data_IF_622691417783
#
_entry.id   IF_622691417783
#
_cell.length_a   1.000
_cell.length_b   1.000
_cell.length_c   1.000
_cell.angle_alpha   90.00
_cell.angle_beta   90.00
_cell.angle_gamma   90.00
#
_symmetry.space_group_name_H-M   'P 1'
#
loop_
_entity.id
_entity.type
_entity.pdbx_description
1 polymer ?
#
# COMPACT_ATOMS: atom_id res chain seq x y z
N UNK A 1 -2.63 -10.30 -41.69
CA UNK A 1 -1.36 -9.08 -42.33
C UNK A 1 -1.67 -7.99 -42.07
N UNK A 2 -1.41 -7.66 -40.61
CA UNK A 2 -2.03 -6.61 -40.70
C UNK A 2 -0.75 -5.67 -39.91
N UNK A 3 0.70 -6.60 -39.13
CA UNK A 3 1.50 -6.11 -38.90
C UNK A 3 2.71 -5.66 -39.49
N UNK A 4 2.43 -5.52 -40.77
CA UNK A 4 3.45 -4.50 -42.11
C UNK A 4 2.74 -4.06 -42.91
N UNK A 5 1.71 -3.55 -42.10
CA UNK A 5 1.19 -1.94 -42.90
C UNK A 5 2.07 -1.25 -41.82
N UNK A 6 2.32 -0.22 -42.38
CA UNK A 6 2.84 1.26 -41.24
C UNK A 6 2.10 2.36 -40.93
N UNK A 7 1.01 1.32 -40.88
CA UNK A 7 -0.73 2.60 -39.92
C UNK A 7 -0.58 2.83 -38.52
N UNK A 8 -0.21 2.09 -38.05
CA UNK A 8 0.25 1.16 -36.45
C UNK A 8 0.77 2.93 -36.04
N UNK A 9 1.93 3.41 -36.36
CA UNK A 9 2.30 4.54 -35.81
C UNK A 9 2.31 5.73 -36.28
N UNK A 10 1.58 5.76 -37.46
CA UNK A 10 0.56 7.08 -37.97
C UNK A 10 -1.27 6.76 -37.10
N UNK A 11 -2.17 6.04 -36.68
CA UNK A 11 -2.92 5.78 -35.76
C UNK A 11 -2.09 6.52 -34.50
N UNK A 12 -1.48 5.72 -34.33
CA UNK A 12 -1.02 5.92 -32.67
C UNK A 12 -0.40 7.31 -32.49
N UNK A 13 0.13 8.03 -33.58
CA UNK A 13 0.47 9.71 -33.38
C UNK A 13 -0.72 10.29 -34.09
N UNK A 14 -1.66 10.01 -34.33
CA UNK A 14 -2.81 10.28 -34.31
C UNK A 14 -4.09 10.91 -33.15
N UNK A 15 -3.71 9.64 -32.39
CA UNK A 15 -4.48 9.21 -30.90
C UNK A 15 -3.76 9.83 -30.43
N UNK A 16 -2.24 10.42 -30.20
CA UNK A 16 -1.62 11.13 -29.48
C UNK A 16 -1.88 12.84 -29.54
N UNK A 17 -1.97 13.05 -31.06
CA UNK A 17 -2.44 14.61 -31.36
C UNK A 17 -3.59 14.75 -30.74
N UNK A 18 -4.46 14.23 -31.30
CA UNK A 18 -6.18 14.25 -30.46
C UNK A 18 -6.23 14.38 -29.10
N UNK A 19 -5.06 13.41 -28.69
CA UNK A 19 -5.19 14.06 -26.91
C UNK A 19 -4.80 14.86 -26.35
N UNK A 20 -3.76 15.38 -26.89
CA UNK A 20 -2.90 16.60 -26.68
C UNK A 20 -3.63 17.92 -27.15
N UNK A 21 -4.71 17.56 -27.86
CA UNK A 21 -5.46 18.92 -28.45
C UNK A 21 -6.62 18.80 -26.96
N UNK A 22 -6.68 17.71 -26.20
CA UNK A 22 -7.84 18.03 -25.68
C UNK A 22 -7.76 18.36 -23.71
N UNK A 23 -6.35 17.82 -23.92
CA UNK A 23 -6.20 18.21 -22.34
C UNK A 23 -4.92 19.13 -22.38
N UNK A 24 -5.12 20.52 -21.17
CA UNK A 24 -4.21 21.64 -21.08
C UNK A 24 -3.92 21.91 -19.94
N UNK A 25 -3.53 22.97 -19.75
CA UNK A 25 -2.93 23.48 -18.54
C UNK A 25 -3.74 23.87 -17.73
N UNK A 26 -5.04 23.98 -18.25
CA UNK A 26 -6.47 24.55 -17.48
C UNK A 26 -7.31 23.20 -16.87
N UNK A 27 -7.11 22.35 -17.22
CA UNK A 27 -7.71 21.07 -17.11
C UNK A 27 -6.80 20.33 -15.57
N UNK A 28 -5.65 20.97 -15.19
CA UNK A 28 -4.81 20.36 -13.97
C UNK A 28 -5.27 21.70 -13.52
N UNK A 29 -6.18 22.65 -13.36
CA UNK A 29 -6.12 23.66 -12.18
C UNK A 29 -7.23 22.89 -11.21
N UNK A 30 -6.68 22.71 -9.80
CA UNK A 30 -7.75 22.19 -8.49
C UNK A 30 -6.55 21.12 -8.15
N UNK A 31 -5.99 20.83 -9.02
CA UNK A 31 -5.22 19.47 -8.54
C UNK A 31 -3.72 20.03 -8.03
N UNK A 32 -3.64 19.42 -6.76
CA UNK A 32 -2.19 19.84 -6.13
C UNK A 32 -1.00 18.54 -6.08
N UNK A 33 -0.25 18.98 -6.06
CA UNK A 33 1.44 18.00 -5.78
C UNK A 33 2.04 17.74 -5.04
N UNK A 34 1.91 16.72 -4.50
CA UNK A 34 2.34 15.95 -3.57
C UNK A 34 3.63 16.07 -3.11
N UNK A 35 5.07 16.00 -3.86
CA UNK A 35 5.95 16.50 -3.96
C UNK A 35 6.60 17.88 -3.30
N UNK A 36 7.24 18.03 -2.83
CA UNK A 36 8.40 19.22 -2.36
C UNK A 36 9.43 19.89 -3.55
N UNK A 37 8.57 21.54 -3.83
CA UNK A 37 9.15 21.89 -5.07
C UNK A 37 10.95 21.57 -4.92
N UNK A 38 11.80 21.41 -4.01
CA UNK A 38 12.73 20.96 -3.92
C UNK A 38 12.99 20.11 -4.52
N UNK A 39 12.27 18.78 -4.41
CA UNK A 39 12.80 17.51 -4.99
C UNK A 39 12.74 16.77 -6.26
N UNK A 40 12.22 18.03 -7.04
CA UNK A 40 11.84 18.20 -8.55
C UNK A 40 13.19 18.71 -8.81
N UNK A 41 14.41 17.78 -10.17
CA UNK A 41 15.45 18.11 -10.55
C UNK A 41 15.05 19.06 -11.34
N UNK A 42 15.57 20.64 -11.48
CA UNK A 42 15.85 21.63 -12.78
C UNK A 42 15.97 20.73 -13.90
N UNK A 43 15.68 21.39 -14.74
CA UNK A 43 15.81 21.29 -16.52
C UNK A 43 15.35 19.80 -16.63
N UNK A 44 14.50 18.90 -15.98
CA UNK A 44 14.05 17.98 -15.79
C UNK A 44 12.82 17.88 -16.24
N UNK A 45 11.62 17.34 -16.81
CA UNK A 45 10.35 17.06 -17.42
C UNK A 45 10.17 15.52 -16.50
N UNK A 46 9.18 14.97 -15.47
CA UNK A 46 8.79 14.81 -14.94
C UNK A 46 7.15 14.33 -15.39
N UNK A 47 7.15 13.04 -15.55
CA UNK A 47 5.58 12.72 -15.57
C UNK A 47 4.78 12.35 -13.90
N UNK A 48 3.86 12.99 -13.92
CA UNK A 48 3.26 12.75 -12.66
C UNK A 48 1.83 11.76 -12.96
N UNK A 49 1.61 11.30 -12.38
CA UNK A 49 0.46 10.51 -12.28
C UNK A 49 -0.05 10.48 -10.70
N UNK A 50 -1.62 10.37 -11.00
CA UNK A 50 -3.17 10.51 -9.86
C UNK A 50 -2.86 9.58 -9.32
N UNK A 51 -3.03 9.91 -7.19
CA UNK A 51 -2.40 9.28 -6.52
C UNK A 51 -3.44 8.87 -6.32
N UNK A 52 -3.68 7.48 -6.03
CA UNK A 52 -4.73 6.66 -5.32
C UNK A 52 -5.41 6.73 -4.22
N UNK A 53 -6.74 6.68 -4.66
CA UNK A 53 -7.68 7.57 -3.46
C UNK A 53 -9.19 6.74 -3.25
N UNK A 54 -9.78 6.20 -2.39
CA UNK A 54 -11.14 5.87 -2.33
C UNK A 54 -11.99 6.63 -3.16
N UNK A 55 -13.35 6.38 -3.96
CA UNK A 55 -13.79 6.87 -4.60
C UNK A 55 -14.90 7.94 -3.44
N UNK A 56 -15.13 7.10 -2.35
CA UNK A 56 -16.32 7.43 -0.92
C UNK A 56 -15.19 8.38 -0.05
N UNK A 57 -14.06 8.60 -0.35
CA UNK A 57 -12.79 9.68 0.71
C UNK A 57 -13.11 11.15 0.05
N UNK A 58 -13.79 12.06 0.86
CA UNK A 58 -13.68 13.62 0.09
C UNK A 58 -12.33 13.99 0.65
N UNK A 59 -11.95 15.24 -0.48
CA UNK A 59 -10.76 15.83 -0.49
C UNK A 59 -10.62 15.76 -1.74
N UNK A 60 -9.47 16.77 -2.22
CA UNK A 60 -8.43 16.86 -3.36
C UNK A 60 -7.86 16.04 -3.93
N UNK A 61 -7.90 15.96 -5.15
CA UNK A 61 -7.28 15.23 -6.59
C UNK A 61 -5.81 15.86 -6.34
N UNK A 62 -4.59 14.51 -6.12
CA UNK A 62 -3.58 14.49 -5.49
C UNK A 62 -2.26 14.28 -7.40
N UNK A 63 -1.72 14.54 -7.13
CA UNK A 63 -0.50 14.47 -8.34
C UNK A 63 0.77 13.91 -7.41
N UNK A 64 1.38 12.94 -7.73
CA UNK A 64 2.43 12.36 -7.03
C UNK A 64 3.39 11.62 -8.63
N UNK A 65 4.91 11.45 -8.04
CA UNK A 65 5.40 11.11 -9.12
C UNK A 65 6.13 9.65 -8.40
N UNK A 66 5.45 8.62 -9.43
CA UNK A 66 5.64 7.27 -8.29
C UNK A 66 7.12 6.83 -7.95
N UNK A 67 7.97 7.19 -8.45
CA UNK A 67 9.07 7.18 -8.10
C UNK A 67 9.90 7.73 -7.12
N UNK A 68 9.41 9.19 -7.79
CA UNK A 68 9.71 9.93 -5.63
C UNK A 68 9.38 9.54 -4.59
N UNK A 69 7.78 9.17 -4.67
CA UNK A 69 6.99 8.73 -3.69
C UNK A 69 7.46 7.26 -3.47
N UNK A 70 8.22 6.42 -4.17
CA UNK A 70 8.95 5.48 -3.37
C UNK A 70 9.97 5.67 -2.73
N UNK A 71 10.84 6.40 -3.36
CA UNK A 71 12.00 6.86 -2.55
C UNK A 71 11.79 7.35 -1.15
N UNK A 72 10.39 8.36 -1.28
CA UNK A 72 10.63 8.74 -0.23
C UNK A 72 10.07 7.91 1.21
N UNK A 73 9.16 6.96 0.66
CA UNK A 73 8.86 5.93 1.72
C UNK A 73 10.05 4.96 2.56
N UNK A 74 10.65 4.84 1.41
CA UNK A 74 11.97 3.98 1.35
C UNK A 74 12.62 4.24 2.36
N UNK A 75 13.43 6.44 2.52
CA UNK A 75 13.87 6.93 3.10
C UNK A 75 13.27 6.73 4.47
N UNK A 76 11.69 7.35 4.62
CA UNK A 76 11.24 6.91 5.89
C UNK A 76 11.20 5.59 6.60
N UNK A 77 11.23 4.53 6.08
CA UNK A 77 11.41 3.07 5.92
C UNK A 77 12.90 2.65 6.33
N UNK A 78 14.00 3.34 6.41
CA UNK A 78 15.32 3.22 6.43
C UNK A 78 15.09 3.60 7.80
N UNK A 79 14.96 5.14 8.14
CA UNK A 79 15.00 5.99 9.20
C UNK A 79 14.33 5.51 10.53
N UNK A 80 13.00 4.60 10.34
CA UNK A 80 12.57 3.95 11.22
C UNK A 80 12.84 2.65 11.77
N UNK A 81 13.75 2.49 10.49
CA UNK A 81 14.53 1.28 11.03
C UNK A 81 15.33 1.48 12.18
N UNK A 82 16.02 2.41 11.40
CA UNK A 82 17.49 3.21 12.40
C UNK A 82 17.26 3.56 13.65
N UNK A 83 15.79 4.11 13.81
CA UNK A 83 15.34 4.29 15.31
C UNK A 83 14.92 3.14 16.08
N UNK A 84 14.51 2.05 15.60
CA UNK A 84 14.22 0.88 16.41
C UNK A 84 15.16 0.04 17.18
N UNK A 85 14.37 0.51 18.30
CA UNK A 85 15.77 -0.27 19.82
C UNK A 85 15.88 -1.62 19.32
N UNK A 86 16.99 -2.12 19.68
CA UNK A 86 17.91 -3.52 19.57
C UNK A 86 16.57 -4.56 20.14
N UNK A 87 15.95 -5.52 19.62
CA UNK A 87 14.96 -6.25 20.27
C UNK A 87 15.20 -6.83 21.52
N UNK A 88 14.88 -6.63 22.81
CA UNK A 88 15.07 -7.49 24.26
C UNK A 88 14.19 -8.08 24.63
N UNK A 89 14.17 -9.73 24.51
CA UNK A 89 12.89 -10.37 24.95
C UNK A 89 12.62 -10.66 26.36
N UNK A 90 13.70 -9.84 27.04
CA UNK A 90 13.89 -9.79 29.30
C UNK A 90 13.79 -8.52 29.20
N UNK A 91 13.54 -7.37 28.62
CA UNK A 91 13.69 -6.14 28.98
C UNK A 91 12.45 -5.50 29.49
N UNK A 92 12.52 -5.31 30.37
CA UNK A 92 11.83 -4.68 31.09
C UNK A 92 10.99 -3.17 30.47
N UNK A 93 10.03 -3.57 29.15
CA UNK A 93 9.38 -2.76 28.63
C UNK A 93 7.95 -2.17 29.49
N UNK A 94 8.38 -0.72 30.28
CA UNK A 94 7.34 -0.06 30.70
C UNK A 94 6.50 0.24 29.57
N UNK A 95 4.99 -0.17 30.01
CA UNK A 95 4.12 0.10 28.91
C UNK A 95 3.78 1.83 29.28
N UNK A 96 4.18 2.25 27.84
CA UNK A 96 4.68 3.83 27.55
C UNK A 96 2.96 3.77 27.16
N UNK A 97 1.90 4.59 27.07
CA UNK A 97 0.89 5.38 26.86
C UNK A 97 0.24 4.73 25.24
N UNK A 98 0.15 3.83 25.09
CA UNK A 98 -0.92 3.58 23.83
C UNK A 98 -0.38 3.71 22.74
N UNK A 99 0.48 2.68 22.23
CA UNK A 99 1.49 2.21 21.05
C UNK A 99 0.37 0.98 20.26
N UNK A 100 -0.44 1.20 20.03
CA UNK A 100 -1.55 0.38 19.55
C UNK A 100 -0.43 -0.69 18.47
N UNK A 101 0.02 -1.78 19.26
CA UNK A 101 0.92 -2.85 18.73
C UNK A 101 -0.33 -3.79 17.21
N UNK A 102 -0.06 -3.57 16.31
CA UNK A 102 -0.34 -3.58 14.89
C UNK A 102 -0.23 -5.43 14.59
N UNK A 103 -1.14 -6.01 15.26
CA UNK A 103 -2.19 -7.26 15.02
C UNK A 103 -0.77 -8.10 15.11
N UNK A 104 -0.30 -8.75 15.91
CA UNK A 104 0.88 -9.43 16.12
C UNK A 104 -0.12 -10.99 15.56
N UNK A 105 0.12 -11.19 14.49
CA UNK A 105 0.01 -13.05 13.82
C UNK A 105 0.28 -13.76 15.16
N UNK A 106 0.15 -13.66 16.15
CA UNK A 106 0.13 -15.23 17.32
C UNK A 106 -1.04 -15.63 17.83
N UNK A 107 -1.74 -15.76 17.30
CA UNK A 107 -3.08 -16.33 17.76
C UNK A 107 -3.40 -17.44 17.10
N UNK A 108 -2.69 -18.30 16.18
CA UNK A 108 -3.04 -19.50 15.11
C UNK A 108 -2.63 -20.65 15.57
N UNK A 109 -1.51 -21.04 16.34
CA UNK A 109 -0.57 -22.69 17.15
C UNK A 109 -1.27 -22.65 18.36
N UNK A 110 -1.95 -21.63 18.86
CA UNK A 110 -2.03 -22.49 20.46
C UNK A 110 -3.74 -22.75 20.78
N UNK A 111 -4.62 -22.76 19.46
CA UNK A 111 -5.90 -22.63 19.23
C UNK A 111 -6.04 -24.28 18.94
N UNK A 112 -5.26 -24.84 18.33
CA UNK A 112 -5.27 -25.93 17.39
C UNK A 112 -5.27 -27.18 18.63
N UNK A 113 -4.72 -26.81 19.42
CA UNK A 113 -3.44 -28.09 20.60
C UNK A 113 -5.01 -27.83 21.50
N UNK A 114 -5.87 -27.15 21.88
CA UNK A 114 -6.73 -27.36 23.03
C UNK A 114 -7.92 -27.97 22.80
N UNK A 115 -8.25 -28.08 20.87
CA UNK A 115 -9.18 -28.89 21.08
C UNK A 115 -8.73 -30.57 20.45
N UNK A 116 -8.15 -31.03 21.02
CA UNK A 116 -7.84 -32.70 20.52
C UNK A 116 -7.94 -33.15 21.40
N UNK A 117 -8.13 -32.27 23.02
CA UNK A 117 -7.79 -33.04 24.11
C UNK A 117 -9.20 -33.09 25.07
N UNK A 118 -10.28 -33.01 24.30
CA UNK A 118 -12.03 -32.64 24.78
C UNK A 118 -12.84 -33.54 24.07
N UNK A 119 -12.48 -34.25 23.44
CA UNK A 119 -13.61 -35.19 22.52
C UNK A 119 -13.37 -36.80 23.30
N UNK A 120 -12.81 -36.94 24.03
CA UNK A 120 -12.72 -38.62 24.54
C UNK A 120 -13.18 -39.10 25.63
N UNK A 121 -13.50 -37.92 26.65
CA UNK A 121 -14.34 -38.05 28.10
C UNK A 121 -16.11 -38.27 28.31
N UNK A 122 -16.83 -38.36 26.96
CA UNK A 122 -17.92 -38.60 26.43
C UNK A 122 -18.74 -39.99 25.71
N UNK A 123 -18.32 -40.94 26.32
CA UNK A 123 -18.61 -42.08 25.31
C UNK A 123 -18.41 -43.42 25.83
N UNK A 124 -19.15 -43.16 27.35
CA UNK A 124 -19.03 -44.45 28.47
C UNK A 124 -20.29 -44.14 29.10
N UNK A 125 -21.15 -43.22 29.15
CA UNK A 125 -22.62 -43.08 29.77
C UNK A 125 -23.73 -44.30 29.38
N UNK A 126 -23.78 -45.35 28.46
CA UNK A 126 -25.15 -45.46 28.18
C UNK A 126 -24.96 -47.57 28.06
N UNK A 127 -23.80 -47.69 28.89
CA UNK A 127 -23.71 -49.40 29.43
C UNK A 127 -24.34 -49.74 31.11
N UNK A 128 -25.49 -48.89 31.14
CA UNK A 128 -26.07 -49.50 32.72
C UNK A 128 -27.58 -48.54 32.52
N UNK A 129 -28.00 -49.09 31.50
CA UNK A 129 -29.59 -49.62 31.92
C UNK A 129 -29.83 -50.91 31.63
N UNK A 130 -30.13 -51.66 32.45
CA UNK A 130 -30.71 -52.71 32.78
C UNK A 130 -31.14 -53.52 34.31
#
# INVERSE_FOLDING_TARGET
MDQEFGVSPLVEEEFQRRRRERYSARDLQGLTVEHDPASIPEGQTLVLTLKDRGVLEGGEDVLEQVALAAAARAQEEQELRRRRPNYDPYGEQEPGPGAQVPGTRYRDIAIHLLRSQRIDQYHDASRYID
#
